data_IF_301345741973
#
_entry.id   IF_301345741973
#
_cell.length_a   1.000
_cell.length_b   1.000
_cell.length_c   1.000
_cell.angle_alpha   90.00
_cell.angle_beta   90.00
_cell.angle_gamma   90.00
#
_symmetry.space_group_name_H-M   'P 1'
#
loop_
_entity.id
_entity.type
_entity.pdbx_description
1 polymer ?
#
# COMPACT_ATOMS: atom_id res chain seq x y z
N UNK A 1 -60.03 50.25 -2.78
CA UNK A 1 -60.23 50.62 -1.39
C UNK A 1 -59.97 49.18 -0.28
N UNK A 2 -59.40 49.84 0.95
CA UNK A 2 -59.44 49.47 1.87
C UNK A 2 -59.64 47.62 2.47
N UNK A 3 -58.42 46.96 3.02
CA UNK A 3 -57.50 47.25 4.11
C UNK A 3 -56.70 46.24 4.43
N UNK A 4 -55.62 46.19 5.31
CA UNK A 4 -54.50 45.27 5.58
C UNK A 4 -54.95 45.08 6.72
N UNK A 5 -54.30 43.43 7.12
CA UNK A 5 -54.09 43.06 8.46
C UNK A 5 -52.98 42.52 8.59
N UNK A 6 -51.72 42.17 8.78
CA UNK A 6 -50.63 41.61 9.24
C UNK A 6 -50.77 41.57 11.04
N UNK A 7 -50.58 40.89 11.87
CA UNK A 7 -49.85 40.43 12.77
C UNK A 7 -48.68 39.76 13.26
N UNK A 8 -47.18 39.76 12.83
CA UNK A 8 -46.74 40.35 14.01
C UNK A 8 -45.71 39.03 14.21
N UNK A 9 -44.02 38.58 14.28
CA UNK A 9 -43.13 37.88 15.08
C UNK A 9 -43.16 37.66 16.65
N UNK A 10 -43.15 36.27 16.91
CA UNK A 10 -42.50 36.08 17.86
C UNK A 10 -42.66 34.69 17.65
N UNK A 11 -41.38 33.63 18.12
CA UNK A 11 -40.30 34.22 18.99
C UNK A 11 -39.44 32.77 19.13
N UNK A 12 -37.77 32.90 18.63
CA UNK A 12 -36.96 31.58 18.71
C UNK A 12 -37.29 30.70 19.91
N UNK A 13 -37.07 29.95 20.00
CA UNK A 13 -36.24 28.72 20.34
C UNK A 13 -36.99 26.96 20.46
N UNK A 14 -36.20 26.52 19.59
CA UNK A 14 -36.21 24.98 19.94
C UNK A 14 -35.01 24.52 20.98
N UNK A 15 -34.84 24.62 21.99
CA UNK A 15 -34.14 24.00 22.63
C UNK A 15 -33.38 22.73 22.62
N UNK A 16 -32.30 22.26 22.54
CA UNK A 16 -31.95 21.35 22.82
C UNK A 16 -32.21 20.46 23.90
N UNK A 17 -32.43 19.21 24.01
CA UNK A 17 -32.24 18.24 24.63
C UNK A 17 -31.28 17.74 24.73
N UNK A 18 -30.08 18.47 25.08
CA UNK A 18 -28.54 17.21 25.71
C UNK A 18 -29.41 16.82 26.99
N UNK A 19 -29.04 14.87 27.21
CA UNK A 19 -29.08 14.10 28.31
C UNK A 19 -27.45 14.71 28.42
N UNK A 20 -26.98 14.77 29.57
CA UNK A 20 -25.83 14.92 30.21
C UNK A 20 -25.85 13.27 30.64
N UNK A 21 -24.96 12.87 30.52
CA UNK A 21 -24.46 11.89 31.63
C UNK A 21 -23.22 12.26 32.22
N UNK A 22 -22.73 12.42 33.81
CA UNK A 22 -22.17 13.22 34.20
C UNK A 22 -21.67 11.88 35.62
N UNK A 23 -20.09 11.92 35.02
CA UNK A 23 -19.04 11.74 35.97
C UNK A 23 -19.28 10.97 37.33
N UNK A 24 -18.29 9.61 37.68
CA UNK A 24 -17.56 10.10 38.10
C UNK A 24 -16.99 8.25 38.42
N UNK A 25 -15.72 8.04 38.63
CA UNK A 25 -15.24 6.66 39.16
C UNK A 25 -15.14 6.51 40.58
N UNK A 26 -14.87 5.25 41.10
CA UNK A 26 -15.04 4.55 42.23
C UNK A 26 -13.94 3.50 42.37
N UNK A 27 -12.81 3.03 42.93
CA UNK A 27 -11.67 2.17 42.76
C UNK A 27 -11.78 1.12 43.31
N UNK A 28 -11.21 -0.02 42.31
CA UNK A 28 -10.64 -1.11 42.66
C UNK A 28 -9.52 -1.82 43.23
N UNK A 29 -9.79 -2.39 44.63
CA UNK A 29 -8.45 -2.48 45.37
C UNK A 29 -7.54 -3.67 44.80
N UNK A 30 -5.81 -3.56 45.70
CA UNK A 30 -5.34 -4.42 45.19
C UNK A 30 -5.33 -5.49 46.27
N UNK A 31 -4.28 -6.81 45.82
CA UNK A 31 -4.06 -7.67 46.96
C UNK A 31 -3.39 -8.18 45.51
N UNK A 32 -1.33 -8.18 45.88
CA UNK A 32 -1.05 -9.14 47.13
C UNK A 32 -0.70 -9.94 46.93
N UNK A 33 0.52 -10.00 46.61
CA UNK A 33 1.73 -11.27 46.73
C UNK A 33 2.68 -11.15 46.55
N UNK A 34 3.49 -11.35 48.24
CA UNK A 34 5.02 -11.40 48.21
C UNK A 34 5.40 -12.55 47.80
N UNK A 35 6.79 -12.50 47.54
CA UNK A 35 8.40 -12.16 48.35
C UNK A 35 9.32 -12.80 47.37
N UNK A 36 10.84 -13.18 48.31
CA UNK A 36 11.32 -11.79 47.75
C UNK A 36 13.11 -12.18 46.88
N UNK A 37 13.76 -11.91 46.92
CA UNK A 37 15.45 -12.10 46.99
C UNK A 37 16.52 -12.67 46.26
N UNK A 38 17.43 -12.28 46.45
CA UNK A 38 18.22 -11.18 46.34
C UNK A 38 19.80 -11.52 45.87
N UNK A 39 20.14 -10.37 45.53
CA UNK A 39 21.87 -10.26 44.61
C UNK A 39 22.67 -10.99 45.44
N UNK A 40 24.00 -11.40 44.99
CA UNK A 40 25.02 -11.63 45.68
C UNK A 40 26.31 -11.70 44.50
N UNK A 41 27.23 -11.00 44.34
CA UNK A 41 28.76 -10.84 43.79
C UNK A 41 29.27 -12.62 44.03
N UNK A 42 30.38 -12.77 43.41
CA UNK A 42 31.40 -12.76 43.48
C UNK A 42 32.37 -14.08 44.77
N UNK A 43 33.07 -15.04 44.22
CA UNK A 43 33.71 -16.18 45.09
C UNK A 43 34.88 -16.75 44.17
N UNK A 44 36.01 -16.50 43.83
CA UNK A 44 37.53 -17.15 43.58
C UNK A 44 37.63 -18.10 43.57
N UNK A 45 38.69 -19.08 42.83
CA UNK A 45 39.14 -19.81 43.32
C UNK A 45 39.24 -21.27 43.60
N UNK A 46 40.07 -22.56 43.22
CA UNK A 46 41.09 -23.05 42.54
C UNK A 46 41.36 -24.40 42.53
N UNK A 47 42.19 -24.84 41.75
CA UNK A 47 43.18 -25.98 41.52
C UNK A 47 42.65 -27.36 40.96
N UNK A 48 43.01 -28.17 40.79
CA UNK A 48 44.26 -28.88 39.79
C UNK A 48 44.00 -29.82 39.60
N UNK A 49 44.70 -30.76 38.36
CA UNK A 49 45.46 -31.93 38.01
C UNK A 49 44.60 -32.94 37.21
N UNK A 50 44.61 -32.98 35.76
CA UNK A 50 46.46 -33.15 35.49
C UNK A 50 46.16 -34.72 34.66
N UNK A 51 46.32 -34.63 33.57
CA UNK A 51 46.86 -35.68 32.77
C UNK A 51 46.70 -35.51 31.17
N UNK A 52 48.16 -35.68 30.87
CA UNK A 52 48.62 -35.54 29.37
C UNK A 52 48.82 -36.81 28.65
N UNK A 53 47.86 -37.49 27.74
CA UNK A 53 48.78 -38.69 27.06
C UNK A 53 48.59 -38.25 25.64
N UNK A 54 49.91 -38.40 24.81
CA UNK A 54 49.64 -37.81 23.63
C UNK A 54 49.19 -39.63 22.86
N UNK A 55 48.70 -39.89 22.05
CA UNK A 55 48.32 -40.77 21.04
C UNK A 55 47.93 -40.85 19.67
N UNK A 56 48.90 -41.18 18.75
CA UNK A 56 48.74 -42.12 17.24
C UNK A 56 47.51 -41.38 16.60
N UNK A 57 47.83 -40.49 15.39
CA UNK A 57 47.70 -40.79 13.97
C UNK A 57 47.30 -42.44 13.46
N UNK A 58 46.43 -42.64 13.33
CA UNK A 58 45.75 -43.87 12.49
C UNK A 58 45.02 -43.18 10.95
N UNK A 59 45.74 -42.74 10.20
CA UNK A 59 45.32 -43.17 8.69
C UNK A 59 44.61 -44.51 8.24
N UNK A 60 43.45 -44.27 8.40
CA UNK A 60 42.76 -45.63 7.84
C UNK A 60 42.20 -45.15 6.54
N UNK A 61 42.29 -45.40 5.51
CA UNK A 61 41.82 -45.51 4.29
C UNK A 61 40.50 -46.20 4.16
N UNK A 62 39.47 -44.66 4.13
CA UNK A 62 38.67 -44.93 3.27
C UNK A 62 38.39 -44.53 1.84
N UNK A 63 38.59 -45.79 0.92
CA UNK A 63 37.97 -45.36 -0.52
C UNK A 63 37.39 -44.33 -0.91
N UNK A 64 37.41 -43.36 -1.33
CA UNK A 64 36.26 -42.32 -1.46
C UNK A 64 35.53 -43.23 -3.12
N UNK A 65 34.71 -43.81 -2.56
CA UNK A 65 33.55 -43.97 -3.37
C UNK A 65 32.78 -42.71 -3.65
N UNK A 66 32.87 -42.43 -4.72
CA UNK A 66 31.90 -41.02 -5.29
C UNK A 66 30.80 -41.04 -4.67
N UNK A 67 30.67 -40.20 -4.07
CA UNK A 67 29.30 -39.67 -3.77
C UNK A 67 29.10 -39.31 -4.63
N UNK A 68 28.08 -39.89 -5.64
CA UNK A 68 27.56 -38.92 -6.46
C UNK A 68 26.74 -37.83 -6.37
N UNK A 69 27.43 -36.61 -6.28
CA UNK A 69 26.17 -35.32 -6.05
C UNK A 69 25.16 -35.78 -7.10
N UNK A 70 24.33 -36.21 -6.49
CA UNK A 70 22.80 -35.71 -6.99
C UNK A 70 22.48 -33.91 -7.60
N UNK A 71 23.19 -34.14 -8.43
CA UNK A 71 22.82 -32.66 -9.18
C UNK A 71 21.60 -32.54 -8.83
N UNK A 72 20.69 -31.67 -7.58
CA UNK A 72 19.05 -31.17 -7.94
C UNK A 72 19.13 -30.31 -8.66
N UNK A 73 18.53 -31.02 -10.14
CA UNK A 73 17.92 -29.89 -11.03
C UNK A 73 17.29 -29.18 -10.83
N UNK A 74 17.86 -27.86 -10.56
CA UNK A 74 16.91 -26.87 -10.25
C UNK A 74 15.86 -26.31 -11.21
N UNK A 75 15.59 -26.82 -12.20
CA UNK A 75 14.52 -26.83 -13.38
C UNK A 75 13.62 -27.16 -13.19
N UNK A 76 13.24 -27.96 -12.31
CA UNK A 76 11.71 -28.37 -12.21
C UNK A 76 10.84 -27.78 -11.05
N UNK A 77 11.44 -27.73 -10.26
CA UNK A 77 10.92 -26.11 -9.29
C UNK A 77 10.65 -24.97 -9.67
N UNK A 78 11.50 -24.21 -10.35
CA UNK A 78 11.52 -22.86 -11.05
C UNK A 78 10.50 -22.85 -12.18
N UNK A 79 10.26 -23.79 -13.02
CA UNK A 79 9.03 -23.86 -13.67
C UNK A 79 7.65 -23.71 -13.46
N UNK A 80 7.71 -24.39 -12.32
CA UNK A 80 6.48 -24.55 -11.55
C UNK A 80 5.50 -23.04 -10.79
N UNK A 81 6.32 -22.33 -10.63
CA UNK A 81 5.96 -20.86 -10.01
C UNK A 81 5.80 -19.49 -10.44
N UNK A 82 5.74 -19.79 -12.01
CA UNK A 82 5.30 -18.44 -12.76
C UNK A 82 3.76 -18.32 -13.22
N UNK A 83 3.25 -17.78 -12.25
CA UNK A 83 1.72 -17.46 -12.64
C UNK A 83 1.43 -16.94 -13.76
N UNK A 84 0.49 -16.93 -15.03
CA UNK A 84 0.54 -16.85 -15.95
C UNK A 84 0.50 -15.38 -15.96
N UNK A 85 0.80 -14.69 -17.47
CA UNK A 85 0.86 -13.13 -17.80
C UNK A 85 -0.50 -12.96 -17.29
N UNK A 86 -0.68 -11.45 -16.82
CA UNK A 86 -1.42 -10.64 -16.39
C UNK A 86 -2.63 -10.68 -18.02
N UNK A 87 -3.60 -11.04 -18.42
CA UNK A 87 -4.28 -10.76 -19.21
C UNK A 87 -5.45 -9.85 -19.26
N UNK A 88 -5.62 -8.73 -20.13
CA UNK A 88 -6.45 -7.67 -19.62
C UNK A 88 -8.19 -8.61 -20.18
N UNK A 89 -9.56 -7.81 -19.46
CA UNK A 89 -10.47 -8.43 -19.53
C UNK A 89 -11.24 -7.59 -20.45
N UNK A 90 -10.70 -6.27 -20.88
CA UNK A 90 -11.40 -5.27 -21.42
C UNK A 90 -10.64 -4.53 -22.46
N UNK A 91 -10.79 -4.22 -23.54
CA UNK A 91 -9.98 -3.38 -24.71
C UNK A 91 -8.89 -2.42 -23.79
N UNK A 92 -9.45 -1.51 -22.70
CA UNK A 92 -8.81 -0.47 -22.55
C UNK A 92 -8.01 -0.86 -21.08
N UNK A 93 -8.29 -2.05 -20.28
CA UNK A 93 -7.22 -3.02 -19.42
C UNK A 93 -6.08 -3.45 -20.66
N UNK A 94 -6.30 -3.72 -21.62
CA UNK A 94 -5.36 -4.05 -22.46
C UNK A 94 -3.99 -2.64 -22.83
N UNK A 95 -5.14 -1.64 -23.38
CA UNK A 95 -4.11 -0.60 -23.61
C UNK A 95 -3.57 0.39 -22.35
N UNK A 96 -3.83 0.34 -21.27
CA UNK A 96 -3.23 0.31 -20.39
C UNK A 96 -1.98 -0.63 -19.74
N UNK A 97 -2.23 -1.94 -20.15
CA UNK A 97 -1.00 -3.05 -20.10
C UNK A 97 0.06 -2.66 -21.30
N UNK A 98 -0.74 -2.37 -22.21
CA UNK A 98 0.33 -2.00 -23.05
C UNK A 98 1.29 -0.37 -22.88
N UNK A 99 0.52 0.65 -22.32
CA UNK A 99 1.42 1.74 -21.75
C UNK A 99 2.42 2.02 -20.68
N UNK A 100 1.99 0.74 -19.86
CA UNK A 100 3.03 0.41 -18.95
C UNK A 100 4.08 -0.83 -19.46
N UNK A 101 3.89 -1.19 -20.33
CA UNK A 101 5.46 -2.04 -21.16
C UNK A 101 5.76 -0.51 -21.79
N UNK A 102 5.66 0.49 -22.54
CA UNK A 102 5.99 1.13 -23.44
C UNK A 102 6.68 3.06 -22.80
N UNK A 103 5.98 2.98 -21.54
CA UNK A 103 6.09 4.52 -20.95
C UNK A 103 6.41 4.50 -19.65
N UNK A 104 7.79 5.36 -19.17
CA UNK A 104 8.23 5.30 -18.21
C UNK A 104 7.06 6.19 -17.41
N UNK A 105 5.98 7.09 -17.85
CA UNK A 105 4.91 6.96 -17.21
C UNK A 105 3.90 7.12 -17.54
N UNK A 106 2.86 6.18 -16.54
CA UNK A 106 1.55 6.55 -17.26
C UNK A 106 0.56 7.40 -15.99
N UNK A 107 -0.34 8.03 -16.38
CA UNK A 107 -1.74 8.49 -15.77
C UNK A 107 -2.97 6.91 -16.22
N UNK A 108 -3.73 6.94 -15.25
CA UNK A 108 -4.79 6.31 -15.52
C UNK A 108 -5.66 6.70 -14.62
N UNK A 109 -7.09 6.75 -15.01
CA UNK A 109 -8.31 7.44 -14.85
C UNK A 109 -9.54 6.29 -14.82
N UNK A 110 -10.38 6.47 -13.90
CA UNK A 110 -12.24 6.12 -14.07
C UNK A 110 -12.26 5.38 -13.08
N UNK A 111 -13.47 4.55 -12.71
CA UNK A 111 -14.42 4.51 -11.66
C UNK A 111 -13.82 3.39 -11.20
N UNK A 112 -13.86 3.04 -9.46
CA UNK A 112 -13.66 2.33 -9.01
C UNK A 112 -14.31 0.49 -9.62
N UNK A 113 -13.44 -0.54 -9.43
CA UNK A 113 -13.58 -2.10 -10.33
C UNK A 113 -13.53 -2.06 -10.79
N UNK A 114 -12.71 -0.69 -12.04
CA UNK A 114 -12.10 -1.15 -13.71
C UNK A 114 -10.65 -1.81 -13.47
N UNK A 115 -9.89 -1.89 -12.38
CA UNK A 115 -8.63 -2.66 -12.61
C UNK A 115 -7.90 -2.04 -11.91
N UNK A 116 -8.01 -0.88 -12.05
CA UNK A 116 -6.30 0.17 -12.21
C UNK A 116 -5.64 0.36 -11.45
N UNK A 117 -5.98 0.23 -10.18
CA UNK A 117 -4.87 -0.06 -8.86
C UNK A 117 -4.42 -1.82 -9.31
N UNK A 118 -5.37 -2.57 -9.31
CA UNK A 118 -4.60 -3.90 -9.01
C UNK A 118 -3.57 -4.62 -10.12
N UNK A 119 -3.98 -4.01 -11.54
CA UNK A 119 -3.29 -3.82 -12.13
C UNK A 119 -1.71 -3.43 -12.88
N UNK A 120 -1.80 -2.41 -11.92
CA UNK A 120 -0.66 -1.53 -11.15
C UNK A 120 0.23 -2.59 -10.37
N UNK A 121 -0.60 -2.82 -9.15
CA UNK A 121 0.43 -3.60 -8.52
C UNK A 121 0.86 -5.09 -8.98
N UNK A 122 0.20 -5.69 -9.92
CA UNK A 122 0.54 -6.90 -9.85
C UNK A 122 1.33 -7.08 -11.25
N UNK A 123 1.38 -5.76 -11.93
CA UNK A 123 2.42 -5.41 -13.29
C UNK A 123 3.58 -4.78 -12.29
N UNK A 124 3.69 -4.45 -11.27
CA UNK A 124 5.11 -3.97 -10.53
C UNK A 124 5.63 -5.39 -10.13
N UNK A 125 4.90 -6.09 -9.45
CA UNK A 125 5.04 -7.11 -9.15
C UNK A 125 5.87 -8.50 -10.12
N UNK A 126 5.02 -8.40 -11.04
CA UNK A 126 6.05 -9.46 -12.08
C UNK A 126 7.23 -8.89 -12.48
N UNK A 127 7.62 -7.08 -12.31
CA UNK A 127 8.50 -6.36 -12.46
C UNK A 127 9.58 -7.11 -11.47
N UNK A 128 9.13 -7.07 -9.92
CA UNK A 128 10.15 -6.79 -9.32
C UNK A 128 10.48 -8.10 -9.30
N UNK A 129 9.50 -9.42 -9.27
CA UNK A 129 10.31 -10.74 -9.04
C UNK A 129 10.78 -11.51 -10.12
N UNK A 130 11.21 -10.95 -11.37
CA UNK A 130 11.64 -10.65 -12.62
C UNK A 130 13.22 -9.80 -12.65
N UNK A 131 13.08 -9.18 -11.29
CA UNK A 131 14.04 -8.26 -10.71
C UNK A 131 14.96 -7.25 -12.52
N UNK A 132 13.58 -6.81 -12.64
CA UNK A 132 13.70 -5.82 -13.82
C UNK A 132 13.27 -4.45 -12.84
N UNK A 133 13.13 -4.35 -11.62
CA UNK A 133 13.06 -3.01 -10.52
C UNK A 133 13.54 -4.17 -9.26
N UNK A 134 13.82 -2.45 -8.90
CA UNK A 134 14.55 -3.09 -7.37
C UNK A 134 13.49 -2.74 -6.32
N UNK A 135 12.65 -2.15 -6.50
CA UNK A 135 11.67 -1.60 -5.53
C UNK A 135 10.35 -1.06 -5.89
N UNK A 136 9.17 -1.22 -5.23
CA UNK A 136 8.19 -0.97 -4.95
C UNK A 136 8.20 0.36 -4.19
N UNK A 137 7.27 1.40 -5.05
CA UNK A 137 6.90 2.38 -3.58
C UNK A 137 5.33 2.57 -4.19
N UNK A 138 4.99 2.08 -3.24
CA UNK A 138 3.47 2.77 -2.91
C UNK A 138 2.97 4.05 -1.89
N UNK A 139 1.96 4.69 -2.02
CA UNK A 139 1.68 6.05 -1.82
C UNK A 139 0.23 6.09 -2.29
N UNK A 140 -0.40 7.11 -1.26
CA UNK A 140 -2.06 7.53 -1.49
C UNK A 140 -2.09 8.94 -0.63
N UNK A 141 -2.47 10.20 -1.33
CA UNK A 141 -2.40 11.64 -0.98
C UNK A 141 -3.33 10.97 0.81
N UNK A 142 -3.07 12.38 1.60
CA UNK A 142 -4.10 11.99 3.23
C UNK A 142 -4.87 12.69 2.64
N UNK A 143 -6.48 11.77 2.70
CA UNK A 143 -7.89 12.40 2.64
C UNK A 143 -8.14 12.99 3.83
N UNK A 144 -8.75 14.35 4.25
CA UNK A 144 -8.54 15.04 5.27
C UNK A 144 -9.98 14.86 5.90
N UNK A 145 -10.01 14.00 6.58
CA UNK A 145 -10.99 12.56 7.36
C UNK A 145 -11.58 13.65 8.71
N UNK A 146 -11.03 14.81 8.73
CA UNK A 146 -11.39 15.45 10.30
C UNK A 146 -10.58 15.12 11.55
N UNK A 147 -9.78 13.72 11.15
CA UNK A 147 -8.20 13.49 12.24
C UNK A 147 -7.59 13.38 11.38
N UNK A 148 -6.51 14.00 11.46
CA UNK A 148 -4.83 13.66 11.14
C UNK A 148 -4.89 12.36 11.35
N UNK A 149 -4.06 11.38 10.16
CA UNK A 149 -3.63 10.35 10.21
C UNK A 149 -3.05 9.58 11.62
N UNK A 150 -2.38 10.59 12.87
CA UNK A 150 -1.35 10.48 13.81
C UNK A 150 -1.95 9.84 14.80
N UNK A 151 -3.11 10.18 14.52
CA UNK A 151 -3.89 9.40 15.98
C UNK A 151 -4.01 7.93 16.09
N UNK A 152 -4.02 6.95 15.47
CA UNK A 152 -3.39 5.36 15.42
C UNK A 152 -2.65 5.02 16.04
N UNK A 153 -2.66 4.19 17.22
CA UNK A 153 -1.31 3.57 17.89
C UNK A 153 -0.83 2.72 16.66
N UNK A 154 0.43 2.33 16.73
CA UNK A 154 1.34 1.18 15.97
C UNK A 154 2.48 1.83 15.01
N UNK A 155 3.10 1.39 14.36
CA UNK A 155 4.39 1.57 13.44
C UNK A 155 3.44 2.58 12.09
N UNK A 156 4.21 3.18 11.44
CA UNK A 156 3.93 3.97 9.96
C UNK A 156 3.04 3.10 9.66
N UNK A 157 4.10 1.61 9.09
CA UNK A 157 3.09 0.51 8.05
C UNK A 157 1.93 0.19 8.90
N UNK A 158 1.81 -0.36 10.30
CA UNK A 158 0.10 -0.13 10.66
C UNK A 158 -1.05 0.35 10.54
N UNK A 159 -0.40 1.70 10.05
CA UNK A 159 -1.43 3.17 9.93
C UNK A 159 -1.57 2.94 8.56
N UNK A 160 -0.71 2.59 7.53
CA UNK A 160 -0.88 3.14 6.02
C UNK A 160 -1.76 1.06 5.32
N UNK A 161 -1.49 0.30 6.56
CA UNK A 161 -1.84 -0.88 6.17
C UNK A 161 -3.38 -1.05 5.48
N UNK A 162 -4.36 -0.55 6.29
CA UNK A 162 -5.65 -0.92 5.99
C UNK A 162 -5.86 -0.27 4.57
N UNK A 163 -5.50 0.87 4.30
CA UNK A 163 -5.77 1.33 3.25
C UNK A 163 -4.87 0.79 1.67
N UNK A 164 -3.96 0.00 2.42
CA UNK A 164 -2.72 -0.44 1.12
C UNK A 164 -3.29 -1.93 0.60
N UNK A 165 -4.53 -2.58 1.61
CA UNK A 165 -4.43 -4.04 1.68
C UNK A 165 -5.05 -4.62 0.27
N UNK A 166 -5.67 -4.05 -0.50
CA UNK A 166 -5.85 -4.23 -2.15
C UNK A 166 -4.34 -4.60 -2.61
N UNK A 167 -3.71 -3.58 -2.72
CA UNK A 167 -2.64 -3.35 -3.38
C UNK A 167 -1.88 -4.62 -2.93
N UNK A 168 -1.46 -4.21 -1.51
CA UNK A 168 -0.65 -5.20 -0.77
C UNK A 168 -0.84 -7.22 -1.29
N UNK A 169 -2.69 -7.04 -1.05
CA UNK A 169 -2.91 -8.70 -1.72
C UNK A 169 -2.43 -8.88 -3.08
N UNK A 170 -2.78 -7.74 -3.76
CA UNK A 170 -2.27 -8.27 -5.06
C UNK A 170 -1.13 -8.54 -5.35
N UNK A 171 -0.08 -7.95 -4.93
CA UNK A 171 1.46 -8.50 -4.86
C UNK A 171 1.83 -9.30 -4.16
N UNK A 172 1.08 -9.38 -2.88
CA UNK A 172 1.51 -10.77 -2.51
C UNK A 172 0.82 -12.03 -3.05
N UNK A 173 0.05 -11.62 -4.12
CA UNK A 173 -0.43 -13.07 -4.97
C UNK A 173 0.17 -13.54 -5.96
N UNK A 174 0.94 -12.74 -6.43
CA UNK A 174 2.33 -12.35 -7.39
C UNK A 174 3.48 -12.89 -7.01
N UNK A 175 4.13 -12.48 -5.84
CA UNK A 175 5.46 -12.81 -5.07
C UNK A 175 5.23 -14.15 -4.12
N UNK A 176 4.09 -14.25 -3.32
CA UNK A 176 3.98 -14.98 -2.57
C UNK A 176 4.14 -14.16 -1.17
N UNK A 177 3.16 -14.88 0.37
CA UNK A 177 3.83 -13.86 1.04
C UNK A 177 4.66 -13.81 1.93
N UNK A 178 5.30 -14.98 1.69
CA UNK A 178 6.98 -15.25 2.47
C UNK A 178 7.99 -13.95 1.79
N UNK A 179 7.48 -13.93 0.41
CA UNK A 179 8.33 -13.12 -0.15
C UNK A 179 8.38 -11.48 -0.11
N UNK A 180 7.21 -11.18 0.08
CA UNK A 180 6.26 -9.88 -0.09
C UNK A 180 6.76 -9.23 1.55
N UNK A 181 7.08 -10.48 2.78
CA UNK A 181 7.04 -10.09 3.86
C UNK A 181 8.50 -9.38 4.22
N UNK A 182 9.70 -10.48 3.61
CA UNK A 182 11.17 -9.95 3.02
C UNK A 182 11.19 -8.72 2.60
N UNK A 183 10.62 -8.53 1.59
CA UNK A 183 11.07 -7.51 0.49
C UNK A 183 9.99 -5.66 1.69
N UNK A 184 9.22 -6.06 1.96
CA UNK A 184 8.42 -5.15 2.52
C UNK A 184 9.80 -4.47 4.19
N UNK A 185 10.19 -5.99 4.50
CA UNK A 185 11.33 -5.92 6.42
C UNK A 185 12.98 -5.07 5.40
N UNK A 186 13.01 -5.39 4.38
CA UNK A 186 14.44 -5.09 3.35
C UNK A 186 14.12 -3.71 2.71
N UNK A 187 12.92 -3.00 2.55
CA UNK A 187 13.02 -1.71 2.08
C UNK A 187 12.60 -1.89 0.70
N UNK A 188 12.55 -3.22 0.20
CA UNK A 188 12.15 -3.35 -1.00
C UNK A 188 11.14 -3.12 -1.85
N UNK A 189 10.34 -2.97 -0.97
CA UNK A 189 8.85 -2.48 -0.88
C UNK A 189 8.36 -1.57 -0.13
N UNK A 190 7.88 -0.69 -0.27
CA UNK A 190 7.74 0.52 0.63
C UNK A 190 6.39 0.93 0.73
N UNK A 191 5.92 1.57 1.81
CA UNK A 191 4.66 2.43 1.49
C UNK A 191 5.04 3.28 2.09
N UNK A 192 4.98 4.51 0.91
CA UNK A 192 5.21 6.35 1.48
C UNK A 192 4.30 6.95 2.20
N UNK A 193 4.41 7.41 2.69
CA UNK A 193 3.53 8.58 3.45
C UNK A 193 3.60 10.41 2.71
N UNK A 194 2.22 10.56 1.97
CA UNK A 194 2.84 11.62 1.30
C UNK A 194 4.06 12.89 1.55
N UNK A 195 3.87 13.02 3.00
CA UNK A 195 4.19 14.14 3.78
C UNK A 195 6.17 14.00 3.77
N UNK A 196 6.16 12.72 3.69
CA UNK A 196 7.90 12.29 3.47
C UNK A 196 8.55 12.17 2.14
N UNK A 197 7.88 12.47 1.28
CA UNK A 197 8.11 12.33 -0.16
C UNK A 197 9.06 13.48 -0.61
N UNK A 198 9.51 14.83 0.08
CA UNK A 198 9.99 15.93 -0.07
C UNK A 198 11.48 15.57 0.68
N UNK A 199 12.64 15.28 -0.45
CA UNK A 199 13.79 15.27 -0.52
C UNK A 199 13.74 13.50 -0.87
N UNK A 200 13.10 12.94 -1.06
CA UNK A 200 13.36 11.49 -1.49
C UNK A 200 13.72 11.30 -3.16
N UNK A 201 14.37 10.36 -3.30
CA UNK A 201 14.67 10.49 -5.25
C UNK A 201 14.45 8.53 -5.34
N UNK A 202 13.64 8.04 -6.48
CA UNK A 202 13.61 6.87 -6.69
C UNK A 202 14.27 6.55 -7.93
N UNK A 203 15.01 5.55 -7.95
CA UNK A 203 15.92 4.99 -9.13
C UNK A 203 15.24 3.12 -9.08
N UNK A 204 15.27 2.93 -10.01
CA UNK A 204 14.82 1.03 -10.66
C UNK A 204 13.83 0.88 -9.80
N UNK A 205 12.58 1.39 -10.04
CA UNK A 205 11.83 1.49 -9.03
C UNK A 205 10.19 1.13 -9.78
N UNK A 206 9.44 0.88 -9.16
CA UNK A 206 8.05 1.25 -9.56
C UNK A 206 6.99 2.38 -8.57
N UNK A 207 6.68 3.12 -9.19
CA UNK A 207 5.89 4.13 -8.40
C UNK A 207 4.76 4.30 -8.48
N UNK A 208 3.49 4.02 -7.45
CA UNK A 208 2.24 3.76 -7.83
C UNK A 208 1.98 4.94 -6.81
N UNK A 209 0.95 6.00 -7.16
CA UNK A 209 0.38 7.23 -6.82
C UNK A 209 -1.02 6.22 -6.67
N UNK A 210 -1.66 5.76 -5.87
CA UNK A 210 -2.80 5.54 -5.53
C UNK A 210 -4.28 6.74 -5.37
N UNK A 211 -4.74 6.84 -5.64
CA UNK A 211 -5.99 7.50 -5.47
C UNK A 211 -5.90 9.24 -5.59
N UNK A 212 -4.99 9.46 -6.34
CA UNK A 212 -4.80 10.53 -6.99
C UNK A 212 -5.45 12.15 -6.98
N UNK A 213 -6.65 11.74 -7.08
CA UNK A 213 -7.27 12.74 -7.20
C UNK A 213 -7.39 13.84 -5.74
N UNK A 214 -7.39 13.13 -4.94
CA UNK A 214 -7.22 13.27 -3.18
C UNK A 214 -5.91 13.91 -2.61
N UNK A 215 -5.10 14.45 -3.91
CA UNK A 215 -3.85 15.29 -3.83
C UNK A 215 -4.01 16.99 -4.47
N UNK A 216 -3.51 17.77 -3.98
CA UNK A 216 -3.12 18.74 -4.54
C UNK A 216 -2.50 18.81 -5.41
N UNK A 217 -2.73 20.48 -6.18
CA UNK A 217 -1.43 20.45 -7.58
C UNK A 217 -0.38 20.30 -6.86
N UNK A 218 0.16 21.24 -5.52
CA UNK A 218 1.29 21.43 -5.09
C UNK A 218 1.68 19.97 -4.58
N UNK A 219 1.36 19.27 -4.35
CA UNK A 219 1.40 17.86 -3.86
C UNK A 219 1.78 16.92 -5.19
N UNK A 220 1.14 17.22 -6.10
CA UNK A 220 1.47 16.28 -7.45
C UNK A 220 2.61 16.60 -7.58
N UNK A 221 2.54 17.97 -8.01
CA UNK A 221 4.18 18.98 -8.30
C UNK A 221 5.36 18.34 -7.80
N UNK A 222 5.35 17.72 -6.36
CA UNK A 222 5.98 17.48 -5.43
C UNK A 222 6.37 16.34 -5.87
N UNK A 223 5.41 15.11 -6.10
CA UNK A 223 5.61 13.94 -6.31
C UNK A 223 6.41 13.68 -7.62
N UNK A 224 5.46 14.42 -8.76
CA UNK A 224 6.02 13.95 -10.21
C UNK A 224 7.46 14.18 -10.46
N UNK A 225 7.98 15.00 -9.76
CA UNK A 225 9.44 15.73 -9.63
C UNK A 225 10.40 14.82 -8.77
N UNK A 226 10.27 13.90 -8.71
CA UNK A 226 10.56 12.71 -7.18
C UNK A 226 11.07 11.53 -8.19
N UNK A 227 10.50 11.27 -9.07
CA UNK A 227 10.84 10.22 -10.22
C UNK A 227 12.29 10.28 -10.77
N UNK A 228 13.42 9.26 -10.67
CA UNK A 228 14.47 9.19 -11.30
C UNK A 228 14.63 8.15 -12.09
N UNK A 229 15.93 7.89 -12.81
CA UNK A 229 16.37 7.27 -13.40
C UNK A 229 15.62 5.62 -13.53
N UNK A 230 15.75 5.08 -14.60
CA UNK A 230 14.77 4.09 -14.63
C UNK A 230 13.42 3.47 -13.66
N UNK A 231 12.51 4.66 -13.60
CA UNK A 231 11.54 4.24 -12.85
C UNK A 231 10.22 4.18 -13.98
N UNK A 232 9.69 3.16 -13.51
CA UNK A 232 7.61 3.07 -13.74
C UNK A 232 7.17 4.09 -12.69
N UNK A 233 6.56 5.01 -13.64
CA UNK A 233 5.51 6.04 -12.05
C UNK A 233 4.24 5.68 -13.19
N UNK A 234 3.17 5.32 -11.99
CA UNK A 234 1.78 5.58 -11.99
C UNK A 234 1.36 6.14 -11.06
N UNK A 235 0.30 6.58 -12.14
CA UNK A 235 -0.71 8.34 -11.43
C UNK A 235 -2.22 7.73 -11.54
N UNK A 236 -2.64 6.66 -10.67
CA UNK A 236 -4.06 6.58 -10.66
C UNK A 236 -5.12 7.10 -9.77
N UNK A 237 -6.49 6.86 -10.18
CA UNK A 237 -7.61 7.56 -9.20
C UNK A 237 -8.76 7.64 -10.22
N UNK A 238 -9.47 8.42 -9.53
CA UNK A 238 -11.05 8.86 -10.51
C UNK A 238 -10.78 10.59 -9.80
N UNK A 239 -11.27 11.13 -10.85
CA UNK A 239 -11.05 12.53 -11.27
C UNK A 239 -12.57 12.96 -10.82
N UNK A 240 -13.97 12.17 -10.52
CA UNK A 240 -15.46 12.25 -10.55
C UNK A 240 -15.03 11.83 -8.49
N UNK A 241 -14.54 11.64 -7.88
CA UNK A 241 -14.61 11.02 -6.49
C UNK A 241 -13.17 12.11 -5.81
N UNK A 242 -13.22 13.16 -6.27
CA UNK A 242 -12.85 13.88 -5.55
C UNK A 242 -13.05 14.37 -4.08
N UNK A 243 -12.35 14.36 -2.83
CA UNK A 243 -12.63 14.00 -1.64
C UNK A 243 -12.06 16.04 -0.81
N UNK A 244 -11.61 16.76 -1.98
CA UNK A 244 -10.87 17.84 -1.66
C UNK A 244 -12.27 19.04 -1.77
N UNK A 245 -11.89 20.04 -0.75
CA UNK A 245 -12.71 21.36 -1.02
C UNK A 245 -12.34 22.36 -1.97
N UNK A 246 -10.66 21.80 -2.56
CA UNK A 246 -10.06 22.53 -3.72
C UNK A 246 -9.86 21.79 -4.49
N UNK A 247 -9.39 22.22 -5.62
CA UNK A 247 -8.52 21.94 -6.64
C UNK A 247 -7.90 20.34 -6.66
N UNK A 248 -8.59 19.32 -7.97
CA UNK A 248 -7.46 18.18 -7.78
C UNK A 248 -6.21 18.33 -8.79
N UNK A 249 -5.26 17.86 -7.79
CA UNK A 249 -3.73 17.43 -8.33
C UNK A 249 -3.66 17.01 -9.81
N UNK A 250 -4.85 15.57 -9.56
CA UNK A 250 -4.80 14.86 -11.04
C UNK A 250 -5.61 15.85 -12.08
N UNK A 251 -6.92 16.31 -12.03
CA UNK A 251 -7.32 17.05 -13.25
C UNK A 251 -6.27 18.63 -13.73
N UNK A 252 -5.11 19.15 -12.55
CA UNK A 252 -4.28 19.61 -12.94
C UNK A 252 -2.95 19.26 -13.70
N UNK A 253 -2.62 17.72 -14.03
CA UNK A 253 -2.07 16.68 -14.68
C UNK A 253 -2.51 16.47 -15.84
N UNK A 254 -3.33 15.99 -15.80
CA UNK A 254 -3.85 15.70 -17.03
C UNK A 254 -4.35 16.53 -17.73
N UNK A 255 -4.45 18.22 -17.38
CA UNK A 255 -4.78 19.45 -17.93
C UNK A 255 -3.33 19.75 -18.80
N UNK A 256 -2.20 19.91 -17.84
CA UNK A 256 -0.69 19.96 -18.28
C UNK A 256 -0.21 18.65 -19.25
N UNK A 257 -0.68 18.05 -19.68
CA UNK A 257 -0.12 16.72 -20.52
C UNK A 257 -0.87 17.34 -21.56
N UNK A 258 -1.92 17.89 -21.27
CA UNK A 258 -2.80 17.81 -22.66
C UNK A 258 -2.09 19.30 -23.61
N UNK A 259 -2.16 20.17 -22.43
CA UNK A 259 -1.59 21.58 -22.76
C UNK A 259 -0.41 21.63 -23.36
N UNK A 260 0.54 21.02 -22.74
CA UNK A 260 2.18 20.62 -22.91
C UNK A 260 2.68 20.05 -23.90
N UNK A 261 1.41 19.26 -24.45
CA UNK A 261 1.84 17.71 -25.12
C UNK A 261 3.05 17.18 -24.43
N UNK A 262 2.49 17.01 -23.22
CA UNK A 262 3.91 16.05 -22.27
C UNK A 262 3.66 14.40 -23.32
N UNK A 263 4.68 13.48 -23.62
CA UNK A 263 4.63 12.29 -23.93
C UNK A 263 4.20 10.99 -22.77
N UNK A 264 2.85 11.64 -22.32
CA UNK A 264 2.74 10.63 -21.25
C UNK A 264 0.91 9.74 -21.39
N UNK A 265 1.12 9.16 -21.62
CA UNK A 265 -0.35 8.19 -21.88
C UNK A 265 -1.64 8.25 -20.55
N UNK A 266 -2.65 8.99 -21.34
CA UNK A 266 -3.72 9.03 -20.25
C UNK A 266 -4.86 8.16 -20.67
N UNK A 267 -4.23 7.25 -19.61
CA UNK A 267 -5.54 6.01 -19.73
C UNK A 267 -7.08 6.13 -19.49
N UNK A 268 -7.85 6.54 -20.10
CA UNK A 268 -9.38 6.73 -19.37
C UNK A 268 -10.38 5.56 -19.44
N UNK A 269 -10.54 4.81 -18.27
CA UNK A 269 -11.70 3.47 -17.94
C UNK A 269 -13.02 4.22 -17.87
N UNK A 270 -14.18 3.35 -18.39
CA UNK A 270 -15.43 3.96 -18.49
C UNK A 270 -15.70 3.03 -17.59
N UNK A 271 -17.73 3.15 -17.31
CA UNK A 271 -18.35 2.08 -16.56
C UNK A 271 -18.65 0.72 -17.52
N UNK A 272 -18.33 1.23 -19.16
CA UNK A 272 -18.48 -0.43 -19.70
C UNK A 272 -16.99 -1.30 -19.14
N UNK A 273 -15.89 -0.84 -18.17
CA UNK A 273 -14.43 -1.37 -18.07
C UNK A 273 -15.03 -1.75 -17.18
N UNK A 274 -15.94 -1.69 -15.82
CA UNK A 274 -16.01 -2.10 -14.73
C UNK A 274 -16.30 -3.78 -15.10
N UNK A 275 -15.13 -4.52 -14.08
CA UNK A 275 -15.33 -5.95 -14.46
C UNK A 275 -15.76 -6.42 -12.52
N UNK A 276 -16.96 -6.48 -12.57
CA UNK A 276 -18.02 -6.95 -11.07
C UNK A 276 -18.45 -8.18 -11.37
N UNK A 277 -18.92 -9.20 -10.42
CA UNK A 277 -19.76 -10.40 -10.25
C UNK A 277 -20.93 -9.69 -10.68
N UNK A 278 -22.18 -10.52 -11.16
CA UNK A 278 -23.20 -9.92 -11.85
C UNK A 278 -24.36 -9.29 -10.56
N UNK A 279 -24.05 -10.48 -9.26
CA UNK A 279 -24.44 -9.51 -8.18
C UNK A 279 -24.07 -8.52 -7.93
N UNK A 280 -22.92 -7.72 -7.87
CA UNK A 280 -22.36 -6.67 -7.64
C UNK A 280 -23.12 -5.09 -8.78
N UNK A 281 -22.65 -6.11 -9.64
CA UNK A 281 -23.34 -4.98 -11.09
C UNK A 281 -25.30 -4.71 -10.86
N UNK A 282 -25.88 -5.84 -10.37
CA UNK A 282 -27.07 -5.42 -9.50
C UNK A 282 -27.33 -4.89 -8.70
N UNK A 283 -26.68 -4.80 -7.78
CA UNK A 283 -26.42 -3.59 -6.34
C UNK A 283 -26.24 -1.92 -6.82
N UNK A 284 -25.14 -1.81 -7.86
CA UNK A 284 -24.34 -0.57 -8.09
C UNK A 284 -25.80 -0.15 -9.12
N UNK A 285 -26.50 -1.01 -10.07
CA UNK A 285 -27.27 -0.72 -10.56
C UNK A 285 -28.81 0.00 -9.97
N UNK A 286 -29.26 -0.38 -8.69
CA UNK A 286 -29.98 -0.59 -7.87
C UNK A 286 -29.93 1.18 -7.36
N UNK A 287 -28.81 1.15 -6.96
CA UNK A 287 -28.46 2.38 -5.94
C UNK A 287 -28.08 3.71 -7.06
N UNK A 288 -27.81 3.41 -8.15
CA UNK A 288 -27.58 4.72 -8.73
C UNK A 288 -29.43 4.40 -10.20
N UNK A 289 -30.01 3.48 -9.72
CA UNK A 289 -31.58 3.84 -10.60
C UNK A 289 -32.34 4.65 -9.44
N UNK A 290 -32.10 5.51 -8.83
CA UNK A 290 -32.84 6.42 -7.31
C UNK A 290 -32.72 7.48 -8.00
N UNK A 291 -32.62 8.31 -9.45
CA UNK A 291 -32.90 9.88 -9.78
C UNK A 291 -33.94 9.54 -11.25
N UNK A 292 -35.72 9.57 -10.02
CA UNK A 292 -36.63 9.75 -10.45
C UNK A 292 -36.53 11.54 -10.56
#
# INVERSE_FOLDING_TARGET
>A
MSKKTTPTSADRRRRAACLQITSSPEPVARRGAEAPASSRRFGERSRSLGKQSSKKKRRSDRSAETAEIIAFAGAKFTAARALPPIEPLTPTQGAYLAALRSSPQVVVVGPAGTGKTWIAATYAADLYRTRKIERIILTRPNVPCGRTLGFFPGSLNDKFAPWAAPVIEAIKERIGKAAFDIALKNGDIELVPFEVMRGRSWKDAFVLLDEAQNATPAEMKTFLTRVGENCITVVDGDVGQCDLPAESGLRTVIDLIRTKDLPVPVIEFTRDDIVRSDACAMWVDAFEGVET
#
